data_IF_560924493224
#
_entry.id   IF_560924493224
#
_cell.length_a   1.000
_cell.length_b   1.000
_cell.length_c   1.000
_cell.angle_alpha   90.00
_cell.angle_beta   90.00
_cell.angle_gamma   90.00
#
_symmetry.space_group_name_H-M   'P 1'
#
loop_
_entity.id
_entity.type
_entity.pdbx_description
1 polymer ?
#
# COMPACT_ATOMS: atom_id res chain seq x y z
N UNK A 1 2.09 57.11 -3.38
CA UNK A 1 1.87 58.65 -3.52
C UNK A 1 1.32 59.19 -5.01
N UNK A 2 0.39 59.68 -5.33
CA UNK A 2 -0.38 60.11 -6.55
C UNK A 2 -0.87 58.80 -7.27
N UNK A 3 -1.90 58.07 -7.68
CA UNK A 3 -2.50 56.95 -8.30
C UNK A 3 -3.62 57.14 -8.62
N UNK A 4 -4.33 58.08 -8.00
CA UNK A 4 -5.87 59.31 -8.46
C UNK A 4 -5.48 60.31 -9.78
N UNK A 5 -5.94 60.56 -10.68
CA UNK A 5 -6.11 61.42 -11.69
C UNK A 5 -7.85 61.83 -11.82
N UNK A 6 -7.84 62.94 -10.79
CA UNK A 6 -9.14 63.46 -11.23
C UNK A 6 -9.27 64.29 -12.93
N UNK A 7 -10.94 64.41 -13.07
CA UNK A 7 -10.89 64.96 -13.98
C UNK A 7 -11.90 65.72 -13.73
N UNK A 8 -11.52 66.84 -13.97
CA UNK A 8 -12.40 68.35 -13.14
C UNK A 8 -13.45 68.31 -14.24
N UNK A 9 -13.72 68.21 -14.70
CA UNK A 9 -14.59 68.85 -16.21
C UNK A 9 -16.36 67.50 -15.56
N UNK A 10 -16.03 66.60 -15.14
CA UNK A 10 -16.91 65.83 -15.19
C UNK A 10 -17.23 65.11 -13.43
N UNK A 11 -16.45 65.10 -12.09
CA UNK A 11 -16.84 64.96 -11.28
C UNK A 11 -16.27 63.18 -10.64
N UNK A 12 -15.65 63.00 -11.81
CA UNK A 12 -15.32 61.63 -11.65
C UNK A 12 -14.42 60.81 -11.19
N UNK A 13 -13.93 60.33 -10.34
CA UNK A 13 -12.29 59.96 -10.05
C UNK A 13 -12.78 58.45 -10.37
N UNK A 14 -11.42 58.50 -11.28
CA UNK A 14 -10.24 57.53 -12.19
C UNK A 14 -9.52 56.97 -11.33
N UNK A 15 -9.92 55.56 -10.73
CA UNK A 15 -8.37 54.96 -10.23
C UNK A 15 -7.50 54.51 -11.37
N UNK A 16 -6.31 54.69 -11.50
CA UNK A 16 -5.63 54.10 -12.30
C UNK A 16 -5.66 52.77 -12.13
N UNK A 17 -6.21 52.28 -13.58
CA UNK A 17 -5.80 50.19 -13.45
C UNK A 17 -4.62 50.21 -13.27
N UNK A 18 -3.89 49.66 -12.72
CA UNK A 18 -2.07 49.49 -12.25
C UNK A 18 -2.86 47.53 -13.36
N UNK A 19 -2.70 48.84 -14.63
CA UNK A 19 -2.22 47.74 -16.09
C UNK A 19 -0.60 47.05 -16.17
N UNK A 20 -0.57 46.15 -15.52
CA UNK A 20 0.68 45.25 -15.72
C UNK A 20 0.84 45.82 -16.86
N UNK A 21 2.50 46.34 -16.72
CA UNK A 21 3.09 46.69 -18.40
C UNK A 21 3.20 45.70 -19.35
N UNK A 22 2.50 46.24 -20.65
CA UNK A 22 2.28 45.05 -21.72
C UNK A 22 3.46 44.35 -21.96
N UNK A 23 2.67 42.94 -22.12
CA UNK A 23 3.70 41.72 -21.94
C UNK A 23 5.21 41.91 -22.64
N UNK A 24 6.12 41.83 -21.66
CA UNK A 24 7.48 42.44 -22.61
C UNK A 24 7.72 40.57 -23.02
N UNK A 25 7.79 40.78 -24.66
CA UNK A 25 8.38 39.44 -25.15
C UNK A 25 9.70 39.02 -24.46
N UNK A 26 10.18 39.78 -24.02
CA UNK A 26 11.62 39.66 -23.66
C UNK A 26 11.33 38.30 -22.02
N UNK A 27 10.74 38.60 -21.48
CA UNK A 27 10.17 38.60 -19.62
C UNK A 27 9.35 36.41 -20.70
N UNK A 28 8.59 37.19 -21.30
CA UNK A 28 8.23 35.37 -22.05
C UNK A 28 9.14 34.47 -22.40
N UNK A 29 10.33 35.20 -22.87
CA UNK A 29 11.69 34.35 -23.63
C UNK A 29 12.31 33.69 -22.59
N UNK A 30 12.46 34.51 -21.25
CA UNK A 30 12.82 33.74 -20.17
C UNK A 30 12.22 32.79 -19.77
N UNK A 31 11.51 32.77 -19.93
CA UNK A 31 10.30 31.70 -19.07
C UNK A 31 10.18 30.53 -19.39
N UNK A 32 9.98 30.70 -20.66
CA UNK A 32 10.08 29.52 -22.19
C UNK A 32 11.39 28.81 -21.82
N UNK A 33 12.89 29.58 -21.80
CA UNK A 33 14.10 28.56 -21.84
C UNK A 33 14.28 28.09 -20.02
N UNK A 34 13.85 28.76 -19.45
CA UNK A 34 13.57 28.22 -17.84
C UNK A 34 13.26 27.19 -17.87
N UNK A 35 11.32 27.04 -18.39
CA UNK A 35 11.02 26.29 -18.29
C UNK A 35 11.16 24.95 -19.14
N UNK A 36 11.97 25.14 -20.71
CA UNK A 36 13.10 24.08 -21.09
C UNK A 36 13.59 23.58 -20.58
N UNK A 37 14.90 24.23 -19.82
CA UNK A 37 16.46 24.03 -18.96
C UNK A 37 15.14 22.98 -17.88
N UNK A 38 14.63 23.15 -16.85
CA UNK A 38 13.85 22.16 -16.03
C UNK A 38 13.22 20.93 -16.89
N UNK A 39 12.72 21.05 -17.90
CA UNK A 39 12.03 20.15 -18.29
C UNK A 39 13.37 18.64 -19.12
N UNK A 40 14.23 19.34 -19.76
CA UNK A 40 15.23 18.76 -19.85
C UNK A 40 16.18 18.17 -19.31
N UNK A 41 16.64 19.31 -18.15
CA UNK A 41 17.49 18.72 -16.95
C UNK A 41 16.51 17.99 -15.85
N UNK A 42 15.81 18.32 -15.37
CA UNK A 42 15.06 17.28 -14.15
C UNK A 42 13.91 16.04 -15.02
N UNK A 43 13.78 16.49 -16.23
CA UNK A 43 12.53 15.52 -16.71
C UNK A 43 13.29 14.10 -17.04
N UNK A 44 14.49 14.80 -18.35
CA UNK A 44 15.15 13.48 -19.52
C UNK A 44 16.41 13.61 -18.50
N UNK A 45 17.37 14.25 -17.97
CA UNK A 45 18.32 14.06 -17.19
C UNK A 45 18.65 13.15 -16.12
N UNK A 46 18.11 13.76 -15.13
CA UNK A 46 17.79 13.51 -13.86
C UNK A 46 16.65 12.10 -13.79
N UNK A 47 15.88 12.47 -15.02
CA UNK A 47 15.31 11.13 -14.78
C UNK A 47 15.69 9.78 -15.28
N UNK A 48 16.70 10.21 -16.27
CA UNK A 48 17.62 9.02 -16.65
C UNK A 48 18.41 8.24 -15.75
N UNK A 49 19.29 9.36 -15.23
CA UNK A 49 19.86 9.20 -14.46
C UNK A 49 19.53 8.42 -12.89
N UNK A 50 18.79 8.69 -12.66
CA UNK A 50 17.98 8.12 -11.51
C UNK A 50 17.52 6.49 -11.83
N UNK A 51 16.67 6.40 -13.12
CA UNK A 51 16.16 5.17 -13.43
C UNK A 51 17.29 4.15 -13.62
N UNK A 52 18.86 4.88 -14.19
CA UNK A 52 19.91 3.91 -13.71
C UNK A 52 20.65 3.44 -12.93
N UNK A 53 20.70 4.52 -11.78
CA UNK A 53 20.86 4.40 -10.65
C UNK A 53 20.13 3.14 -10.02
N UNK A 54 18.77 3.33 -10.13
CA UNK A 54 17.40 2.75 -9.63
C UNK A 54 17.89 0.88 -9.70
N UNK A 55 18.32 0.88 -11.08
CA UNK A 55 18.57 -0.53 -12.22
C UNK A 55 20.08 -0.86 -11.47
N UNK A 56 20.56 -0.68 -11.10
CA UNK A 56 22.33 -0.53 -10.49
C UNK A 56 22.46 -1.21 -8.97
N UNK A 57 21.24 -0.32 -8.55
CA UNK A 57 21.04 -0.77 -6.86
C UNK A 57 20.22 -1.91 -6.85
N UNK A 58 19.30 -2.21 -7.61
CA UNK A 58 18.30 -3.13 -7.74
C UNK A 58 19.00 -4.30 -8.03
N UNK A 59 19.98 -4.52 -9.05
CA UNK A 59 20.92 -5.65 -9.57
C UNK A 59 21.70 -6.05 -8.56
N UNK A 60 22.10 -4.73 -7.50
CA UNK A 60 23.00 -4.97 -6.69
C UNK A 60 22.94 -5.76 -5.02
N UNK A 61 21.98 -5.82 -5.18
CA UNK A 61 20.70 -6.48 -3.56
C UNK A 61 19.96 -7.85 -3.91
N UNK A 62 20.54 -8.77 -4.05
CA UNK A 62 19.69 -9.90 -4.00
C UNK A 62 18.43 -9.73 -3.13
N UNK A 63 17.03 -10.08 -3.21
CA UNK A 63 16.21 -9.69 -2.37
C UNK A 63 15.55 -11.21 -2.84
N UNK A 64 14.63 -11.47 -1.65
CA UNK A 64 13.81 -12.85 -2.08
C UNK A 64 12.64 -12.61 -2.81
N UNK A 65 12.60 -11.29 -3.30
CA UNK A 65 11.04 -11.33 -4.86
C UNK A 65 12.19 -11.25 -6.00
N UNK A 66 13.50 -11.51 -6.03
CA UNK A 66 13.92 -11.78 -7.29
C UNK A 66 13.21 -13.21 -8.18
N UNK A 67 13.35 -13.80 -7.18
CA UNK A 67 13.21 -15.20 -7.08
C UNK A 67 11.60 -15.91 -6.80
N UNK A 68 10.92 -15.02 -6.75
CA UNK A 68 9.57 -15.22 -6.33
C UNK A 68 8.77 -14.59 -7.25
N UNK A 69 7.21 -15.27 -7.20
CA UNK A 69 6.07 -14.63 -8.33
C UNK A 69 4.81 -14.75 -7.00
N UNK A 70 4.30 -13.82 -7.37
CA UNK A 70 2.99 -14.30 -6.42
C UNK A 70 1.06 -14.62 -7.26
N UNK A 71 0.71 -15.31 -6.76
CA UNK A 71 -0.65 -15.61 -7.52
C UNK A 71 -1.39 -14.78 -6.90
N UNK A 72 -2.63 -14.08 -7.20
CA UNK A 72 -3.29 -13.46 -6.82
C UNK A 72 -4.67 -13.93 -6.83
N UNK A 73 -4.72 -14.79 -7.81
CA UNK A 73 -6.20 -15.60 -8.15
C UNK A 73 -6.42 -17.19 -8.03
N UNK A 74 -5.98 -17.56 -7.21
CA UNK A 74 -5.37 -19.22 -7.38
C UNK A 74 -7.06 -19.57 -7.25
N UNK A 75 -7.23 -20.82 -7.65
CA UNK A 75 -8.86 -21.53 -7.78
C UNK A 75 -8.77 -21.87 -6.10
N UNK A 76 -10.14 -21.88 -5.10
CA UNK A 76 -10.24 -21.86 -4.04
C UNK A 76 -9.67 -23.49 -3.22
N UNK A 77 -9.75 -24.55 -4.25
CA UNK A 77 -9.80 -26.04 -3.52
C UNK A 77 -8.23 -26.30 -4.03
N UNK A 78 -7.46 -24.94 -4.73
CA UNK A 78 -6.14 -25.84 -5.19
C UNK A 78 -5.23 -25.42 -3.93
N UNK A 79 -5.52 -26.31 -2.92
CA UNK A 79 -5.11 -26.08 -1.39
C UNK A 79 -3.46 -27.09 -1.22
N UNK A 80 -3.14 -27.87 -2.20
CA UNK A 80 -1.98 -28.86 -2.35
C UNK A 80 -0.89 -28.07 -3.26
N UNK A 81 0.44 -27.95 -2.49
CA UNK A 81 1.36 -27.11 -2.84
C UNK A 81 2.02 -28.13 -4.06
N UNK A 82 1.76 -29.47 -3.73
CA UNK A 82 2.70 -30.01 -5.02
C UNK A 82 2.09 -30.03 -6.40
N UNK A 83 0.59 -29.89 -6.35
CA UNK A 83 -0.06 -29.08 -7.41
C UNK A 83 0.71 -27.88 -8.55
N UNK A 84 1.06 -26.91 -7.58
CA UNK A 84 1.37 -25.41 -7.71
C UNK A 84 2.58 -25.92 -8.20
N UNK A 85 3.67 -26.79 -7.51
CA UNK A 85 5.33 -27.12 -7.94
C UNK A 85 5.19 -27.62 -9.04
N UNK A 86 4.32 -28.77 -9.29
CA UNK A 86 4.52 -29.88 -11.05
C UNK A 86 3.70 -28.47 -11.91
N UNK A 87 3.02 -27.39 -11.70
CA UNK A 87 2.68 -26.82 -12.74
C UNK A 87 3.71 -25.55 -12.70
N UNK A 88 4.40 -25.67 -11.65
CA UNK A 88 5.72 -23.81 -12.09
C UNK A 88 6.66 -24.67 -12.71
N UNK A 89 7.26 -25.89 -12.82
CA UNK A 89 8.48 -26.95 -12.44
C UNK A 89 8.74 -26.38 -14.34
N UNK A 90 7.57 -26.29 -15.26
CA UNK A 90 7.62 -25.39 -16.48
C UNK A 90 8.82 -24.65 -17.08
N UNK A 91 8.70 -23.64 -15.85
CA UNK A 91 9.80 -22.65 -15.97
C UNK A 91 11.12 -23.01 -16.17
N UNK A 92 10.88 -23.71 -14.95
CA UNK A 92 12.60 -24.10 -14.24
C UNK A 92 12.48 -24.59 -12.97
N UNK A 93 12.92 -24.89 -12.19
CA UNK A 93 13.40 -25.55 -10.78
C UNK A 93 12.77 -24.74 -9.79
N UNK A 94 11.36 -25.45 -9.13
CA UNK A 94 11.09 -24.67 -7.71
C UNK A 94 11.41 -24.79 -6.74
N UNK A 95 11.90 -23.80 -5.56
CA UNK A 95 13.17 -23.86 -4.73
C UNK A 95 11.95 -24.43 -3.42
N UNK A 96 10.76 -23.87 -3.45
CA UNK A 96 9.52 -23.35 -2.35
C UNK A 96 8.29 -22.82 -2.91
N UNK A 97 7.10 -23.47 -2.39
CA UNK A 97 5.83 -23.06 -2.70
C UNK A 97 4.98 -22.86 -1.34
N UNK A 98 4.57 -21.64 -1.48
CA UNK A 98 3.75 -21.51 -0.09
C UNK A 98 1.99 -21.19 -0.14
N UNK A 99 1.31 -21.75 0.24
CA UNK A 99 -0.32 -21.80 0.19
C UNK A 99 -0.39 -20.56 1.17
N UNK A 100 -1.18 -19.82 0.52
CA UNK A 100 -1.83 -18.46 1.64
C UNK A 100 -3.19 -19.05 1.63
N UNK A 101 -3.79 -19.40 3.05
CA UNK A 101 -4.72 -19.73 3.04
C UNK A 101 -6.47 -18.10 3.58
N UNK A 102 -7.05 -18.68 3.08
CA UNK A 102 -7.79 -17.55 3.82
C UNK A 102 -8.36 -17.62 5.34
N UNK A 103 -8.23 -17.30 6.05
CA UNK A 103 -7.92 -17.57 7.67
C UNK A 103 -8.41 -16.23 8.47
N UNK A 104 -8.60 -15.34 8.44
CA UNK A 104 -8.61 -14.25 9.08
C UNK A 104 -8.95 -13.86 10.36
N UNK A 105 -10.02 -14.76 10.75
CA UNK A 105 -10.19 -15.15 12.46
C UNK A 105 -9.66 -15.70 13.14
N UNK A 106 -8.36 -16.33 12.56
CA UNK A 106 -7.28 -17.42 12.72
C UNK A 106 -6.18 -16.00 13.00
N UNK A 107 -5.65 -15.58 12.03
CA UNK A 107 -4.95 -14.42 12.04
C UNK A 107 -5.24 -13.36 13.26
N UNK A 108 -6.39 -13.05 12.79
CA UNK A 108 -6.91 -12.00 14.03
C UNK A 108 -6.96 -12.68 15.92
N UNK A 109 -6.63 -14.01 15.82
CA UNK A 109 -7.15 -14.58 17.28
C UNK A 109 -4.76 -15.54 17.88
N UNK A 110 -4.64 -15.26 16.19
CA UNK A 110 -3.34 -15.33 16.52
C UNK A 110 -2.54 -13.98 16.93
N UNK A 111 -2.91 -12.85 16.16
CA UNK A 111 -2.53 -11.40 16.79
C UNK A 111 -3.02 -10.88 18.51
N UNK A 112 -3.84 -11.56 18.36
CA UNK A 112 -4.69 -11.20 20.01
C UNK A 112 -4.02 -12.51 20.93
N UNK A 113 -3.53 -13.52 20.61
CA UNK A 113 -2.59 -14.29 21.50
C UNK A 113 -1.26 -13.62 21.45
N UNK A 114 -0.37 -13.09 20.82
CA UNK A 114 0.60 -11.85 20.67
C UNK A 114 0.94 -11.27 21.70
N UNK A 115 -0.35 -10.29 21.26
CA UNK A 115 -0.64 -9.22 22.12
C UNK A 115 -0.84 -9.46 23.84
N UNK A 116 -1.44 -10.58 23.99
CA UNK A 116 -1.74 -11.24 25.29
C UNK A 116 -0.68 -11.96 26.08
N UNK A 117 0.17 -12.17 25.40
CA UNK A 117 1.49 -12.71 25.49
C UNK A 117 2.37 -11.79 25.69
N UNK A 118 2.84 -10.37 24.94
CA UNK A 118 3.67 -9.71 25.32
C UNK A 118 2.79 -8.70 26.40
N UNK A 119 1.70 -8.81 27.08
CA UNK A 119 0.97 -8.25 27.94
C UNK A 119 1.49 -8.87 29.51
N UNK A 120 1.39 -10.43 28.93
CA UNK A 120 2.17 -10.90 30.03
C UNK A 120 3.67 -11.21 30.30
N UNK A 121 4.46 -10.82 29.51
CA UNK A 121 5.69 -10.80 29.23
C UNK A 121 6.34 -8.91 30.21
N UNK A 122 5.80 -7.86 29.55
CA UNK A 122 6.17 -6.70 29.68
C UNK A 122 5.88 -6.84 31.42
N UNK A 123 4.33 -7.14 31.99
CA UNK A 123 4.40 -7.39 33.14
C UNK A 123 5.00 -8.29 34.35
N UNK A 124 5.57 -8.84 33.71
CA UNK A 124 6.43 -9.84 34.16
C UNK A 124 8.13 -9.24 34.28
N UNK A 125 8.28 -8.49 32.95
CA UNK A 125 10.03 -8.16 33.20
C UNK A 125 10.00 -6.59 34.46
N UNK A 126 9.10 -6.13 34.56
CA UNK A 126 8.70 -5.25 36.12
C UNK A 126 9.85 -6.05 37.48
N UNK A 127 9.56 -7.46 37.14
CA UNK A 127 10.86 -8.27 37.86
C UNK A 127 12.13 -8.64 37.23
N UNK A 128 13.12 -8.20 38.23
CA UNK A 128 14.32 -8.73 37.72
C UNK A 128 14.50 -10.16 37.40
N UNK A 129 13.94 -10.58 36.57
CA UNK A 129 14.63 -12.04 35.79
C UNK A 129 14.31 -12.43 33.64
N UNK A 130 15.11 -13.15 33.65
CA UNK A 130 15.99 -13.33 32.36
C UNK A 130 14.89 -12.95 31.58
N UNK A 131 15.46 -12.91 30.26
CA UNK A 131 14.90 -12.47 28.83
C UNK A 131 14.21 -13.56 28.02
N UNK A 132 14.67 -14.91 27.96
CA UNK A 132 15.41 -16.07 27.80
C UNK A 132 14.19 -17.17 28.22
N UNK A 133 13.03 -16.91 28.88
CA UNK A 133 12.24 -17.92 29.23
C UNK A 133 11.27 -18.41 28.40
N UNK A 134 11.18 -20.01 28.40
CA UNK A 134 10.46 -20.87 26.97
C UNK A 134 9.00 -20.52 27.17
N UNK A 135 8.43 -20.11 26.46
CA UNK A 135 6.47 -19.93 26.36
C UNK A 135 5.99 -21.00 27.04
N UNK A 136 6.67 -22.30 27.42
CA UNK A 136 5.86 -22.86 28.21
C UNK A 136 5.83 -21.85 29.86
N UNK A 137 6.70 -21.58 30.40
CA UNK A 137 7.16 -21.41 31.69
C UNK A 137 6.63 -19.84 32.18
N UNK A 138 5.97 -19.27 30.49
CA UNK A 138 5.89 -17.98 30.52
C UNK A 138 4.35 -18.64 31.48
N UNK A 139 3.45 -19.26 30.93
CA UNK A 139 2.32 -19.66 30.73
C UNK A 139 1.51 -19.99 32.67
N UNK A 140 2.55 -20.24 33.15
CA UNK A 140 2.29 -20.77 33.87
C UNK A 140 2.36 -19.71 35.25
N UNK A 141 3.77 -19.01 34.90
CA UNK A 141 4.01 -17.62 36.26
C UNK A 141 2.95 -16.76 35.46
N UNK A 142 1.81 -16.63 34.26
CA UNK A 142 0.78 -15.63 34.27
C UNK A 142 -0.38 -16.23 34.90
N UNK A 143 -0.46 -17.87 35.18
CA UNK A 143 -1.72 -18.35 35.89
C UNK A 143 -1.60 -17.57 37.29
N UNK A 144 -0.34 -17.82 37.81
CA UNK A 144 -0.26 -17.15 39.55
C UNK A 144 -0.17 -15.82 39.64
N UNK A 145 0.39 -14.81 38.85
CA UNK A 145 0.15 -13.59 38.70
C UNK A 145 -1.07 -12.92 38.34
N UNK A 146 -1.55 -13.32 37.47
CA UNK A 146 -3.02 -12.85 36.82
C UNK A 146 -3.84 -13.49 36.22
N UNK A 147 -5.00 -13.96 37.11
CA UNK A 147 -5.62 -15.43 37.13
C UNK A 147 -6.72 -14.85 35.32
N UNK A 148 -7.22 -13.40 35.74
CA UNK A 148 -7.82 -12.88 34.57
C UNK A 148 -7.40 -12.53 33.30
N UNK A 149 -5.72 -12.36 33.04
CA UNK A 149 -4.93 -12.18 32.27
C UNK A 149 -5.00 -13.68 31.19
N UNK A 150 -4.26 -14.29 32.39
CA UNK A 150 -4.49 -16.29 31.91
C UNK A 150 -5.67 -16.93 31.63
N UNK A 151 -6.85 -16.60 32.45
CA UNK A 151 -8.15 -17.06 32.02
C UNK A 151 -8.56 -16.13 30.42
N UNK A 152 -7.84 -15.23 29.47
CA UNK A 152 -7.98 -14.52 28.67
C UNK A 152 -7.47 -15.11 27.18
N UNK A 153 -6.08 -15.24 27.86
CA UNK A 153 -5.11 -16.42 26.99
C UNK A 153 -5.53 -17.68 27.14
N UNK A 154 -6.02 -18.88 27.37
CA UNK A 154 -6.95 -20.04 27.65
C UNK A 154 -7.80 -19.96 26.98
N UNK A 155 -8.92 -18.88 26.53
CA UNK A 155 -9.60 -19.05 25.77
C UNK A 155 -9.40 -18.34 24.46
N UNK A 156 -8.24 -17.53 23.99
CA UNK A 156 -7.37 -17.04 22.82
C UNK A 156 -7.03 -18.45 22.32
N UNK A 157 -6.25 -19.80 23.05
CA UNK A 157 -5.92 -20.56 22.30
C UNK A 157 -6.67 -21.81 21.87
N UNK A 158 -7.81 -21.99 22.63
CA UNK A 158 -8.69 -22.58 22.67
C UNK A 158 -9.09 -22.26 21.44
N UNK A 159 -9.64 -20.97 20.92
CA UNK A 159 -10.23 -20.13 20.26
C UNK A 159 -8.86 -20.36 18.55
N UNK A 160 -7.99 -20.32 18.77
CA UNK A 160 -6.60 -20.31 17.77
C UNK A 160 -7.20 -22.18 17.54
N UNK A 161 -6.95 -23.13 17.96
CA UNK A 161 -7.36 -24.13 18.24
C UNK A 161 -8.59 -24.87 17.51
N UNK A 162 -9.53 -24.22 17.59
CA UNK A 162 -10.92 -24.78 16.84
C UNK A 162 -10.58 -24.14 15.67
N UNK A 163 -9.84 -22.70 15.55
CA UNK A 163 -9.68 -22.46 13.70
C UNK A 163 -8.72 -23.07 13.11
N UNK A 164 -7.79 -23.54 13.67
CA UNK A 164 -6.79 -24.26 13.35
C UNK A 164 -7.36 -25.65 12.48
N UNK A 165 -8.66 -26.27 12.89
CA UNK A 165 -8.97 -27.57 12.42
C UNK A 165 -10.09 -27.26 11.42
N UNK A 166 -10.13 -25.87 10.75
CA UNK A 166 -11.31 -25.49 10.18
C UNK A 166 -10.44 -25.83 8.66
N UNK A 167 -10.82 -26.50 7.38
CA UNK A 167 -10.57 -25.95 6.27
C UNK A 167 -10.82 -24.64 5.36
N UNK A 168 -9.49 -23.92 5.16
CA UNK A 168 -9.91 -23.08 4.36
C UNK A 168 -9.84 -23.12 2.99
N UNK A 169 -10.43 -21.65 2.34
CA UNK A 169 -9.94 -21.84 0.82
C UNK A 169 -8.81 -20.76 0.22
N UNK A 170 -7.73 -21.43 -0.54
CA UNK A 170 -6.61 -20.86 -0.61
C UNK A 170 -7.11 -19.59 -1.45
N UNK A 171 -6.13 -18.27 -0.75
CA UNK A 171 -6.42 -16.82 -0.95
C UNK A 171 -5.13 -16.70 -2.02
N UNK A 172 -4.18 -17.12 -1.84
CA UNK A 172 -2.94 -16.61 -2.63
C UNK A 172 -1.74 -17.89 -3.18
N UNK A 173 -0.79 -17.60 -3.70
CA UNK A 173 0.19 -18.75 -3.56
C UNK A 173 1.56 -17.66 -3.75
N UNK A 174 2.42 -18.81 -3.37
CA UNK A 174 3.89 -17.58 -3.56
C UNK A 174 4.88 -19.03 -3.79
N UNK A 175 4.98 -18.71 -5.49
CA UNK A 175 6.49 -19.73 -5.83
C UNK A 175 7.58 -19.06 -5.67
N UNK A 176 8.64 -19.61 -4.95
CA UNK A 176 10.31 -19.14 -5.54
C UNK A 176 10.35 -19.85 -5.84
N UNK A 177 11.46 -19.97 -7.16
CA UNK A 177 12.45 -20.67 -7.87
C UNK A 177 14.19 -20.21 -7.70
N UNK A 178 14.62 -21.51 -8.00
CA UNK A 178 15.89 -21.70 -7.77
C UNK A 178 16.72 -20.72 -8.47
N UNK A 179 16.34 -20.12 -9.65
CA UNK A 179 16.96 -19.04 -10.87
C UNK A 179 16.00 -18.14 -11.00
N UNK A 180 16.55 -16.83 -10.85
CA UNK A 180 15.78 -15.07 -11.47
C UNK A 180 15.29 -15.50 -12.98
N UNK A 181 15.83 -16.38 -13.51
CA UNK A 181 16.05 -16.52 -15.47
C UNK A 181 14.58 -17.81 -14.93
N UNK A 182 14.52 -18.18 -13.90
CA UNK A 182 13.18 -19.06 -14.26
C UNK A 182 11.97 -18.59 -13.84
N UNK A 183 12.13 -17.34 -12.90
CA UNK A 183 11.10 -16.44 -12.20
C UNK A 183 10.66 -15.57 -13.34
N UNK A 184 11.49 -14.96 -14.32
CA UNK A 184 11.26 -13.98 -15.42
C UNK A 184 10.69 -14.94 -16.68
N UNK A 185 11.02 -15.80 -16.49
CA UNK A 185 10.47 -17.03 -17.57
C UNK A 185 8.95 -17.06 -17.49
N UNK A 186 8.76 -17.56 -16.19
CA UNK A 186 6.92 -17.86 -15.52
C UNK A 186 6.44 -16.06 -15.61
N UNK A 187 7.19 -15.14 -15.07
CA UNK A 187 6.53 -14.07 -15.38
C UNK A 187 6.10 -13.71 -16.87
N UNK A 188 6.85 -13.78 -17.60
CA UNK A 188 7.15 -13.22 -19.42
C UNK A 188 6.12 -14.09 -19.77
N UNK A 189 5.36 -15.53 -19.32
CA UNK A 189 4.56 -16.31 -20.10
C UNK A 189 3.34 -16.74 -19.62
N UNK A 190 3.30 -15.86 -17.96
CA UNK A 190 1.96 -15.75 -17.30
C UNK A 190 1.15 -14.37 -17.12
N UNK A 191 2.04 -12.92 -17.17
CA UNK A 191 2.00 -11.82 -17.01
C UNK A 191 0.69 -11.53 -17.96
N UNK A 192 -0.79 -11.70 -17.26
CA UNK A 192 -1.71 -11.20 -17.99
C UNK A 192 -2.31 -9.58 -17.26
N UNK A 193 -3.09 -9.04 -18.12
CA UNK A 193 -3.67 -7.71 -17.82
C UNK A 193 -4.69 -8.61 -16.44
N UNK A 194 -5.03 -7.69 -15.12
CA UNK A 194 -6.06 -8.24 -14.07
C UNK A 194 -6.91 -8.78 -14.71
N UNK A 195 -7.62 -7.78 -15.05
CA UNK A 195 -9.28 -8.11 -15.51
C UNK A 195 -9.04 -8.85 -16.50
N UNK A 196 -8.36 -9.47 -17.62
CA UNK A 196 -8.70 -10.78 -18.00
C UNK A 196 -8.40 -11.82 -17.93
N UNK A 197 -7.78 -12.08 -15.96
CA UNK A 197 -7.46 -12.80 -15.22
C UNK A 197 -8.95 -12.97 -14.52
N UNK A 198 -9.53 -12.34 -14.32
CA UNK A 198 -10.62 -12.63 -13.78
C UNK A 198 -11.86 -12.41 -14.16
N UNK A 199 -12.01 -12.28 -15.87
CA UNK A 199 -13.07 -12.47 -16.70
C UNK A 199 -12.48 -14.34 -17.14
N UNK A 200 -11.21 -14.60 -16.51
CA UNK A 200 -10.66 -15.66 -17.22
C UNK A 200 -10.83 -15.88 -18.85
N UNK A 201 -10.16 -15.00 -19.26
CA UNK A 201 -10.13 -14.42 -21.14
C UNK A 201 -8.74 -15.76 -21.42
N UNK A 202 -8.93 -16.49 -21.72
CA UNK A 202 -8.06 -17.64 -22.12
C UNK A 202 -7.02 -17.53 -23.40
N UNK A 203 -7.90 -16.65 -24.39
CA UNK A 203 -7.34 -16.25 -25.33
C UNK A 203 -6.02 -15.14 -25.36
N UNK A 204 -5.57 -14.84 -24.06
CA UNK A 204 -4.62 -14.04 -23.69
C UNK A 204 -3.54 -14.60 -23.64
N UNK A 205 -3.44 -15.78 -23.49
CA UNK A 205 -2.25 -16.78 -23.31
C UNK A 205 -1.52 -17.02 -24.36
N UNK A 206 -0.36 -17.03 -24.36
CA UNK A 206 0.62 -17.44 -25.74
C UNK A 206 0.16 -18.83 -26.40
N UNK A 207 0.12 -20.06 -24.88
CA UNK A 207 0.41 -21.55 -25.26
C UNK A 207 -1.06 -21.96 -24.25
N UNK A 208 -1.92 -22.85 -24.35
CA UNK A 208 -2.73 -23.52 -23.71
C UNK A 208 -2.15 -24.32 -22.35
N UNK A 209 -1.24 -24.65 -22.33
CA UNK A 209 -0.34 -25.23 -21.53
C UNK A 209 0.08 -24.27 -20.15
N UNK A 210 -0.01 -23.22 -20.35
CA UNK A 210 0.16 -22.27 -19.68
C UNK A 210 -1.27 -21.74 -18.80
N UNK A 211 -2.75 -22.21 -18.88
CA UNK A 211 -3.70 -22.82 -18.30
C UNK A 211 -3.47 -23.38 -17.36
N UNK A 212 -3.55 -23.20 -16.00
CA UNK A 212 -3.84 -23.76 -14.85
C UNK A 212 -4.79 -24.76 -14.37
N UNK A 213 -4.68 -26.03 -14.37
CA UNK A 213 -5.36 -27.46 -15.02
C UNK A 213 -6.13 -27.31 -16.02
N UNK A 214 -5.39 -26.74 -17.26
CA UNK A 214 -6.22 -26.65 -18.76
C UNK A 214 -7.20 -25.59 -19.01
N UNK A 215 -7.58 -24.48 -17.61
CA UNK A 215 -9.11 -24.18 -18.10
C UNK A 215 -8.69 -22.35 -17.36
N UNK A 216 -7.74 -22.50 -16.25
CA UNK A 216 -7.66 -20.98 -15.93
C UNK A 216 -6.59 -20.31 -16.08
N UNK A 217 -6.80 -19.04 -15.64
CA UNK A 217 -5.83 -17.94 -16.35
C UNK A 217 -5.63 -17.63 -14.84
N UNK A 218 -3.99 -17.56 -14.43
CA UNK A 218 -3.55 -16.75 -13.19
C UNK A 218 -3.10 -15.48 -13.55
N UNK A 219 -3.60 -14.69 -13.14
CA UNK A 219 -3.12 -13.29 -12.33
C UNK A 219 -1.64 -13.31 -11.42
N UNK A 220 -0.85 -13.68 -12.17
CA UNK A 220 0.66 -13.55 -11.71
C UNK A 220 1.21 -12.23 -11.17
N UNK A 221 2.04 -11.75 -10.72
CA UNK A 221 2.76 -10.57 -10.04
C UNK A 221 3.98 -10.85 -9.70
N UNK A 222 4.93 -9.85 -9.78
CA UNK A 222 6.17 -10.69 -8.98
C UNK A 222 6.15 -10.30 -7.46
N UNK A 223 6.94 -11.06 -6.58
CA UNK A 223 6.17 -11.14 -4.87
C UNK A 223 6.68 -9.86 -4.90
N UNK A 224 5.95 -9.19 -3.45
CA UNK A 224 6.31 -7.93 -2.85
C UNK A 224 7.31 -8.52 -1.43
N UNK A 225 8.31 -8.03 -1.19
CA UNK A 225 9.03 -7.87 0.21
C UNK A 225 8.79 -8.66 1.20
N UNK A 226 8.94 -9.83 1.90
CA UNK A 226 7.66 -10.33 3.24
C UNK A 226 7.77 -9.13 4.08
N UNK A 227 8.40 -8.27 4.22
CA UNK A 227 8.69 -6.77 5.32
C UNK A 227 7.27 -6.13 4.68
N UNK A 228 7.05 -6.13 3.30
CA UNK A 228 5.96 -5.14 2.91
C UNK A 228 4.51 -5.94 2.72
N UNK A 229 4.42 -7.14 2.86
CA UNK A 229 3.57 -7.70 2.83
C UNK A 229 2.56 -7.08 3.82
N UNK A 230 1.51 -6.64 3.75
CA UNK A 230 -0.03 -6.66 4.29
C UNK A 230 -1.18 -8.02 4.37
N UNK A 231 -0.32 -8.66 5.74
CA UNK A 231 -1.35 -9.98 5.76
C UNK A 231 -2.53 -9.88 5.97
N UNK A 232 -3.15 -8.36 6.67
CA UNK A 232 -4.42 -8.35 6.99
C UNK A 232 -5.19 -8.15 5.73
N UNK A 233 -4.48 -7.36 4.53
CA UNK A 233 -5.35 -6.75 3.13
C UNK A 233 -5.54 -8.02 2.31
N UNK A 234 -5.00 -9.67 2.88
CA UNK A 234 -5.09 -10.21 1.99
C UNK A 234 -6.25 -10.59 1.33
N UNK A 235 -7.10 -11.01 2.01
CA UNK A 235 -8.25 -11.39 1.97
C UNK A 235 -9.30 -10.04 1.39
N UNK A 236 -9.17 -9.02 1.59
CA UNK A 236 -9.82 -7.79 1.01
C UNK A 236 -10.59 -8.05 -0.82
N UNK A 237 -11.31 -8.53 -1.07
CA UNK A 237 -11.93 -8.98 -2.00
C UNK A 237 -11.64 -7.64 -3.22
N UNK A 238 -11.72 -7.80 -4.27
CA UNK A 238 -11.10 -6.42 -5.50
C UNK A 238 -12.30 -5.87 -5.40
N UNK A 239 -13.94 -6.35 -5.53
CA UNK A 239 -15.13 -5.18 -5.50
C UNK A 239 -15.38 -4.43 -4.09
N UNK A 240 -14.71 -4.69 -2.56
CA UNK A 240 -14.44 -4.15 -1.42
C UNK A 240 -13.56 -3.52 -1.84
N UNK A 241 -12.16 -3.89 -1.96
CA UNK A 241 -10.48 -2.60 -2.42
C UNK A 241 -11.07 -1.47 -3.20
N UNK A 242 -12.14 -1.99 -4.22
CA UNK A 242 -12.91 -0.20 -5.16
C UNK A 242 -13.78 0.37 -4.48
N UNK A 243 -15.41 -0.20 -3.61
CA UNK A 243 -15.58 0.28 -3.02
C UNK A 243 -14.74 1.20 -1.57
N UNK A 244 -13.58 0.92 -1.06
CA UNK A 244 -13.02 1.49 0.09
C UNK A 244 -12.70 2.41 -0.99
N UNK A 245 -11.92 2.68 -1.95
CA UNK A 245 -10.87 3.66 -2.82
C UNK A 245 -12.07 4.61 -3.18
N UNK A 246 -13.29 4.34 -3.50
CA UNK A 246 -13.88 5.15 -3.61
C UNK A 246 -14.73 6.09 -2.87
N UNK A 247 -14.90 5.25 -1.60
CA UNK A 247 -15.60 5.98 -0.35
C UNK A 247 -14.21 7.19 0.76
N UNK A 248 -13.38 6.67 0.59
CA UNK A 248 -11.96 7.30 1.24
C UNK A 248 -11.67 8.26 0.19
N UNK A 249 -12.05 8.57 -1.64
CA UNK A 249 -11.99 9.25 -2.17
C UNK A 249 -12.88 10.93 -2.00
N UNK A 250 -14.17 10.16 -2.00
CA UNK A 250 -15.33 10.74 -1.81
C UNK A 250 -14.95 11.40 -0.41
N UNK A 251 -14.50 11.01 0.31
CA UNK A 251 -14.57 11.22 1.93
C UNK A 251 -13.16 12.88 1.99
N UNK A 252 -12.07 11.82 1.06
CA UNK A 252 -10.80 12.95 0.99
C UNK A 252 -11.63 14.50 0.31
N UNK A 253 -12.54 13.94 -0.96
CA UNK A 253 -12.59 15.56 -1.60
C UNK A 253 -13.82 15.96 -0.31
N UNK A 254 -14.54 15.71 0.62
CA UNK A 254 -15.59 16.79 1.33
C UNK A 254 -14.83 17.05 2.00
N UNK A 255 -13.41 16.31 2.51
CA UNK A 255 -12.59 17.35 3.75
C UNK A 255 -11.66 18.48 3.14
N UNK A 256 -11.40 18.05 1.63
CA UNK A 256 -10.98 19.78 0.71
C UNK A 256 -11.64 20.59 0.85
N UNK A 257 -13.34 20.45 0.18
CA UNK A 257 -14.31 20.96 -0.10
C UNK A 257 -14.50 21.61 0.95
N UNK A 258 -14.60 20.83 2.26
CA UNK A 258 -14.72 21.63 3.82
C UNK A 258 -13.70 22.48 4.19
N UNK A 259 -12.66 21.97 4.39
CA UNK A 259 -11.36 23.08 4.67
C UNK A 259 -10.99 24.17 3.32
N UNK A 260 -11.58 24.19 1.99
CA UNK A 260 -11.52 25.17 1.14
C UNK A 260 -12.68 25.91 2.08
N UNK A 261 -14.10 26.19 2.21
CA UNK A 261 -15.08 26.75 2.53
C UNK A 261 -14.65 27.27 3.58
N UNK A 262 -13.84 26.73 4.78
CA UNK A 262 -13.55 27.66 6.49
C UNK A 262 -12.64 27.98 6.05
N UNK A 263 -11.72 28.27 5.24
CA UNK A 263 -10.76 28.92 4.88
C UNK A 263 -11.12 30.25 4.18
N UNK A 264 -12.11 30.31 3.26
CA UNK A 264 -12.99 30.93 2.37
C UNK A 264 -13.53 32.04 3.52
N UNK A 265 -14.46 31.45 4.43
CA UNK A 265 -14.64 32.39 5.16
C UNK A 265 -13.90 32.95 6.46
N UNK A 266 -12.80 32.39 7.05
CA UNK A 266 -12.31 33.11 7.67
C UNK A 266 -11.69 34.22 7.24
N UNK A 267 -10.66 33.99 5.47
CA UNK A 267 -10.14 35.30 4.81
C UNK A 267 -11.74 36.52 4.49
N UNK A 268 -12.81 35.91 4.66
CA UNK A 268 -13.75 37.10 4.71
C UNK A 268 -13.98 38.09 5.66
N UNK A 269 -13.86 36.94 7.05
CA UNK A 269 -14.06 37.71 8.49
C UNK A 269 -12.51 38.62 8.80
N UNK A 270 -11.16 37.79 8.52
CA UNK A 270 -10.11 38.38 9.10
C UNK A 270 -8.87 37.38 8.44
N UNK A 271 -8.05 38.02 7.94
CA UNK A 271 -6.95 37.55 7.21
C UNK A 271 -5.84 36.32 8.11
N UNK A 272 -5.81 37.02 9.54
CA UNK A 272 -4.98 36.63 10.57
C UNK A 272 -5.57 35.20 10.96
N UNK A 273 -6.65 35.34 11.09
CA UNK A 273 -7.72 33.78 11.26
C UNK A 273 -7.59 32.83 10.27
N UNK A 274 -7.55 33.29 8.39
CA UNK A 274 -7.27 32.70 8.17
C UNK A 274 -5.56 31.92 8.10
N UNK A 275 -4.94 32.62 8.29
CA UNK A 275 -3.66 31.65 8.37
C UNK A 275 -3.77 30.88 9.60
N UNK A 276 -3.92 31.23 10.58
CA UNK A 276 -4.17 30.19 11.72
C UNK A 276 -4.88 29.00 11.43
N UNK A 277 -6.29 28.82 10.81
CA UNK A 277 -6.80 27.89 10.19
C UNK A 277 -6.35 27.23 8.75
N UNK A 278 -5.23 27.84 8.29
CA UNK A 278 -4.78 27.13 7.32
C UNK A 278 -3.87 26.18 8.09
N UNK A 279 -2.77 26.49 9.07
CA UNK A 279 -1.92 26.38 9.80
C UNK A 279 -2.86 25.08 10.65
N UNK A 280 -4.18 25.12 10.76
CA UNK A 280 -4.51 23.52 11.45
C UNK A 280 -4.82 22.87 11.05
N UNK A 281 -5.36 23.10 9.79
CA UNK A 281 -5.42 22.04 8.65
C UNK A 281 -4.31 20.87 8.68
N UNK A 282 -3.24 22.04 8.32
CA UNK A 282 -2.26 21.88 7.72
C UNK A 282 -1.52 20.72 8.91
N UNK A 283 -1.97 20.89 10.22
CA UNK A 283 -1.20 19.63 11.45
C UNK A 283 -2.32 18.33 11.20
N UNK A 284 -3.80 18.72 10.81
CA UNK A 284 -4.67 17.89 11.50
C UNK A 284 -4.89 16.69 10.52
N UNK A 285 -4.84 17.47 9.11
CA UNK A 285 -5.40 16.34 8.06
C UNK A 285 -4.16 15.50 7.98
N UNK A 286 -2.80 15.36 8.21
CA UNK A 286 -2.06 14.07 8.14
C UNK A 286 -2.75 12.96 9.21
N UNK A 287 -3.27 13.61 10.50
CA UNK A 287 -3.66 12.38 11.27
C UNK A 287 -5.17 11.75 11.03
N UNK A 288 -6.23 12.92 10.10
CA UNK A 288 -7.20 12.42 10.03
C UNK A 288 -7.11 11.70 8.28
N UNK A 289 -6.14 11.36 7.57
CA UNK A 289 -5.49 11.13 6.42
C UNK A 289 -5.19 9.73 6.72
N UNK A 290 -4.63 9.28 8.37
CA UNK A 290 -3.96 8.21 8.64
C UNK A 290 -5.53 7.25 8.88
N UNK A 291 -6.44 7.59 9.18
CA UNK A 291 -7.68 6.76 9.48
C UNK A 291 -8.41 6.78 8.39
N UNK A 292 -8.15 6.73 7.37
CA UNK A 292 -9.41 7.08 5.92
C UNK A 292 -8.74 6.13 5.05
#
# INVERSE_FOLDING_TARGET
PSRLSYHEDSGLIFALRNDCAPLRWREGINHMVVLIFLVLTMGVWLGSYQRRMEREYDEAILTASDFSICVDNPLPDATDPDEWEKFFSQFGPVAYVTVGLNNPLLEKALGQRRVLLQKGAFKMKGRKEKEDAPMQSMSEQMQELKPKLYRKFVKCEEKCKELLQRKYATSSILVTFDTESAQRAALAALTVGKVNAEINNQGTLASKDYLFRGYWVLDVAEAVEPSAIRWQDLEVSMSRKVVQRICSGLLTLAVIAGGFLLVRHAFKTNLALASIEITLLNVLCPHLFKFI
#
